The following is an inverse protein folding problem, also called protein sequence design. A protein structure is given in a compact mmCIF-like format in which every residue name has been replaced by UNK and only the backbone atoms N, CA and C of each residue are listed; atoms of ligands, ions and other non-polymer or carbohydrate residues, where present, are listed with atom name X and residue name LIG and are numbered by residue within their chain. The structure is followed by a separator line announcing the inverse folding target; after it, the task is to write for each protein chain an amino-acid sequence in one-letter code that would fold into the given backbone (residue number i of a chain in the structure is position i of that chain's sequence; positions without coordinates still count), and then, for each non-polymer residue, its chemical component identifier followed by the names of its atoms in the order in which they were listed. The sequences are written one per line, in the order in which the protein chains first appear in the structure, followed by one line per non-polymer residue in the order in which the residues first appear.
data_IF_877674655719
#
_entry.id   IF_877674655719
#
_cell.length_a   1.000
_cell.length_b   1.000
_cell.length_c   1.000
_cell.angle_alpha   90.00
_cell.angle_beta   90.00
_cell.angle_gamma   90.00
#
_symmetry.space_group_name_H-M   'P 1'
#
loop_
_entity.id
_entity.type
_entity.pdbx_description
1 polymer ?
#
# COMPACT_ATOMS: atom_id res chain seq x y z
N UNK A 1 -8.20 -0.48 5.45
CA UNK A 1 -8.54 -1.88 6.35
C UNK A 1 -9.88 -1.65 5.68
N UNK A 2 -10.87 -0.72 6.15
CA UNK A 2 -12.49 -1.56 5.69
C UNK A 2 -12.60 -1.97 4.55
N UNK A 3 -12.48 -1.57 3.91
CA UNK A 3 -12.57 -1.90 2.59
C UNK A 3 -12.44 -3.64 2.16
N UNK A 4 -10.93 -3.72 2.54
CA UNK A 4 -10.30 -5.26 2.44
C UNK A 4 -11.02 -6.20 3.34
N UNK A 5 -10.93 -5.52 4.32
CA UNK A 5 -12.28 -6.62 5.35
C UNK A 5 -13.16 -7.14 4.77
N UNK A 6 -13.84 -5.88 3.96
CA UNK A 6 -15.38 -5.74 3.72
C UNK A 6 -15.19 -7.27 2.17
N UNK A 7 -14.21 -6.76 1.67
CA UNK A 7 -13.40 -7.69 0.87
C UNK A 7 -13.39 -9.61 0.75
N UNK A 8 -13.62 -9.66 2.01
CA UNK A 8 -13.09 -11.15 2.84
C UNK A 8 -11.89 -11.26 3.55
N UNK A 9 -11.21 -10.25 3.13
CA UNK A 9 -9.43 -9.59 2.79
C UNK A 9 -9.41 -9.99 5.00
N UNK A 10 -8.54 -11.09 5.54
CA UNK A 10 -7.35 -10.95 6.70
C UNK A 10 -6.71 -9.63 6.70
N UNK A 11 -6.45 -8.36 6.80
CA UNK A 11 -5.83 -7.25 6.71
C UNK A 11 -5.93 -6.94 8.25
N UNK A 12 -4.32 -6.55 8.65
CA UNK A 12 -3.59 -6.58 9.82
C UNK A 12 -2.99 -5.17 9.71
N UNK A 13 -3.19 -4.26 10.97
CA UNK A 13 -2.52 -3.14 11.21
C UNK A 13 -1.10 -3.17 11.81
N UNK A 14 -0.02 -2.65 10.84
CA UNK A 14 1.25 -3.40 11.77
C UNK A 14 1.83 -1.82 11.83
N UNK A 15 2.14 -1.35 13.08
CA UNK A 15 3.05 -0.51 13.48
C UNK A 15 4.34 -0.58 12.89
N UNK A 16 5.34 0.79 13.24
CA UNK A 16 6.89 0.28 12.71
C UNK A 16 7.65 -0.88 14.29
N UNK A 17 7.31 -0.01 15.00
CA UNK A 17 8.08 -0.12 16.53
C UNK A 17 7.09 0.24 17.56
N UNK A 18 5.62 0.87 17.36
CA UNK A 18 4.79 1.09 18.43
C UNK A 18 3.31 0.95 18.35
N UNK A 19 2.64 0.45 19.73
CA UNK A 19 1.34 0.61 19.75
C UNK A 19 0.55 1.05 20.36
N UNK A 20 0.00 2.14 20.58
CA UNK A 20 -0.57 3.04 18.96
C UNK A 20 0.56 3.65 17.89
N UNK A 21 -0.15 3.76 16.95
CA UNK A 21 0.90 4.97 16.28
C UNK A 21 -0.28 6.06 16.37
N UNK A 22 0.09 7.52 16.02
CA UNK A 22 -0.72 8.15 15.94
C UNK A 22 -0.29 8.98 14.44
N UNK A 23 -1.15 9.15 13.33
CA UNK A 23 -0.77 9.66 12.25
C UNK A 23 -0.74 11.07 12.15
N UNK A 24 -0.50 11.86 10.94
CA UNK A 24 -0.43 13.20 10.71
C UNK A 24 -1.44 14.17 11.14
N UNK A 25 -2.46 14.10 11.05
CA UNK A 25 -3.92 14.64 11.70
C UNK A 25 -4.17 14.38 13.39
N UNK A 26 -3.94 13.99 13.77
CA UNK A 26 -3.29 13.36 15.30
C UNK A 26 -4.62 11.87 15.43
N UNK A 27 -5.43 11.36 14.35
CA UNK A 27 -5.69 10.05 14.72
C UNK A 27 -5.02 9.32 14.91
N UNK A 28 -5.43 8.61 16.18
CA UNK A 28 -4.31 7.35 16.58
C UNK A 28 -5.01 5.80 16.04
N UNK A 29 -4.52 5.47 15.53
CA UNK A 29 -4.94 3.81 15.22
C UNK A 29 -4.03 3.09 16.16
N UNK A 30 -4.96 1.89 16.45
CA UNK A 30 -4.95 0.25 17.50
C UNK A 30 -3.88 -0.58 16.26
N UNK A 31 -2.43 -0.62 16.42
CA UNK A 31 -2.27 -1.51 15.61
C UNK A 31 -2.53 -3.30 16.35
N UNK A 32 -2.89 -3.86 14.93
CA UNK A 32 -2.68 -5.16 15.77
C UNK A 32 -1.38 -5.98 16.24
N UNK A 33 -0.23 -5.74 15.42
CA UNK A 33 1.33 -6.30 16.05
C UNK A 33 2.77 -5.10 15.52
N UNK A 34 3.43 -5.55 15.82
CA UNK A 34 4.56 -4.47 15.29
C UNK A 34 5.55 -5.26 13.78
N UNK A 35 6.12 -4.62 13.24
CA UNK A 35 6.85 -5.06 12.33
C UNK A 35 7.80 -6.39 12.58
N UNK A 36 8.02 -6.07 14.02
CA UNK A 36 9.08 -7.42 14.30
C UNK A 36 8.27 -8.42 15.14
N UNK A 37 7.08 -8.61 15.05
CA UNK A 37 6.01 -9.55 14.81
C UNK A 37 5.70 -10.50 13.74
N UNK A 38 6.28 -9.61 12.65
CA UNK A 38 5.57 -10.14 11.31
C UNK A 38 6.42 -11.01 10.74
N UNK A 39 5.61 -12.02 10.54
CA UNK A 39 6.21 -13.35 9.91
C UNK A 39 5.59 -13.45 7.86
N UNK A 40 6.09 -12.77 7.49
CA UNK A 40 6.09 -12.69 5.97
C UNK A 40 6.19 -13.41 5.42
N UNK A 41 5.76 -14.85 5.58
CA UNK A 41 5.06 -16.07 4.87
C UNK A 41 3.56 -16.13 4.47
N UNK A 42 2.83 -15.34 5.71
CA UNK A 42 2.00 -15.50 6.60
C UNK A 42 0.93 -14.41 5.41
N UNK A 43 1.71 -14.04 4.73
CA UNK A 43 0.48 -12.90 4.18
C UNK A 43 1.16 -13.19 2.32
N UNK A 44 0.14 -12.34 1.78
CA UNK A 44 -0.10 -12.14 -0.14
C UNK A 44 0.58 -11.06 -0.14
N UNK A 45 -0.33 -10.10 0.79
CA UNK A 45 0.37 -9.11 0.15
C UNK A 45 1.08 -7.48 1.22
N UNK A 46 1.39 -6.65 0.39
CA UNK A 46 2.24 -6.09 2.29
C UNK A 46 1.44 -4.31 1.00
N UNK A 47 1.11 -3.32 2.28
CA UNK A 47 -0.17 -2.16 2.08
C UNK A 47 0.77 -0.98 2.27
N UNK A 48 1.24 -0.35 2.11
CA UNK A 48 2.29 1.12 2.38
C UNK A 48 1.19 2.29 2.41
N UNK A 49 0.63 2.73 3.57
CA UNK A 49 -0.08 3.95 3.30
C UNK A 49 0.60 5.12 3.05
N UNK A 50 0.71 6.07 2.71
CA UNK A 50 1.06 7.66 2.45
C UNK A 50 1.14 7.96 3.60
N UNK A 51 1.54 9.68 3.54
CA UNK A 51 2.10 10.76 4.68
C UNK A 51 3.52 10.49 4.47
N UNK A 52 3.84 12.05 4.44
CA UNK A 52 5.53 12.06 4.13
C UNK A 52 6.50 11.50 5.39
N UNK A 53 5.87 12.30 6.47
CA UNK A 53 6.65 11.58 7.96
C UNK A 53 6.47 10.21 8.12
N UNK A 54 5.23 9.35 7.52
CA UNK A 54 5.13 7.88 7.63
C UNK A 54 6.16 7.43 6.65
N UNK A 55 6.26 7.72 5.67
CA UNK A 55 7.15 7.14 4.48
C UNK A 55 8.78 7.52 4.28
N UNK A 56 8.88 8.61 5.26
CA UNK A 56 10.00 8.86 5.78
C UNK A 56 11.02 7.60 6.68
N UNK A 57 9.61 7.55 7.81
CA UNK A 57 10.44 6.40 8.57
C UNK A 57 10.12 4.98 7.94
N UNK A 58 9.26 4.49 7.11
CA UNK A 58 9.31 3.37 6.17
C UNK A 58 10.61 3.48 5.75
N UNK A 59 10.96 4.63 5.29
CA UNK A 59 12.44 4.34 3.93
C UNK A 59 13.60 4.11 4.88
N UNK A 60 13.43 4.64 5.71
CA UNK A 60 14.56 4.61 7.00
C UNK A 60 14.72 3.69 7.38
N UNK A 61 14.02 2.44 7.95
CA UNK A 61 13.52 1.24 8.42
C UNK A 61 14.16 0.73 7.84
N UNK A 62 15.53 -0.82 8.37
CA UNK A 62 16.10 -1.48 7.65
C UNK A 62 15.25 -2.88 7.06
N UNK A 63 14.80 -3.14 8.54
CA UNK A 63 13.75 -4.05 8.27
C UNK A 63 12.49 -4.10 7.60
N UNK A 64 12.35 -2.94 7.30
CA UNK A 64 11.33 -2.46 6.28
C UNK A 64 11.56 -2.27 5.22
N UNK A 65 12.06 -2.02 4.80
CA UNK A 65 13.29 -2.21 3.61
C UNK A 65 13.23 -3.78 2.96
N UNK A 66 13.77 -4.44 4.17
CA UNK A 66 13.94 -5.76 3.55
C UNK A 66 12.80 -6.57 3.66
N UNK A 67 11.53 -6.72 4.11
CA UNK A 67 10.58 -6.80 3.73
C UNK A 67 9.73 -6.39 2.30
N UNK A 68 9.92 -5.30 2.41
CA UNK A 68 9.91 -4.76 1.20
C UNK A 68 10.08 -5.67 -0.02
N UNK A 69 11.34 -5.49 -0.04
CA UNK A 69 12.14 -6.62 -1.14
C UNK A 69 12.17 -7.84 -0.80
N UNK A 70 11.87 -8.48 0.11
CA UNK A 70 11.25 -10.08 0.07
C UNK A 70 10.15 -10.90 0.00
N UNK A 71 9.06 -9.73 0.17
CA UNK A 71 7.66 -9.30 -0.48
C UNK A 71 7.78 -9.48 -2.21
N UNK A 72 7.99 -8.59 -2.93
CA UNK A 72 8.30 -8.24 -4.28
C UNK A 72 8.95 -9.58 -4.90
N UNK A 73 10.17 -9.75 -4.66
CA UNK A 73 11.04 -10.84 -4.86
C UNK A 73 10.40 -12.31 -4.63
N UNK A 74 9.59 -12.54 -3.65
CA UNK A 74 8.73 -14.09 -3.32
C UNK A 74 8.00 -14.11 -4.35
N UNK A 75 7.67 -12.33 -5.23
CA UNK A 75 6.08 -12.67 -6.00
C UNK A 75 4.93 -12.25 -5.43
N UNK A 76 4.80 -12.05 -4.00
CA UNK A 76 3.90 -11.36 -3.22
C UNK A 76 3.82 -9.99 -3.86
N UNK A 77 2.76 -9.68 -3.72
CA UNK A 77 1.69 -7.74 -4.09
C UNK A 77 2.73 -6.54 -2.91
N UNK A 78 3.17 -5.78 -3.28
CA UNK A 78 3.26 -4.84 -2.98
C UNK A 78 2.53 -3.41 -3.36
N UNK A 79 1.75 -2.70 -2.44
CA UNK A 79 0.90 -2.14 -2.64
C UNK A 79 0.98 -0.92 -1.87
N UNK A 80 1.02 0.47 -2.30
CA UNK A 80 1.63 1.47 -2.07
C UNK A 80 1.05 2.84 -2.42
N UNK A 81 0.69 4.14 -1.75
CA UNK A 81 -0.81 4.82 -2.40
C UNK A 81 0.28 6.22 -1.69
N UNK A 82 0.03 7.29 -2.72
CA UNK A 82 0.27 9.17 -1.83
C UNK A 82 1.83 8.79 -1.96
N UNK A 83 2.87 9.38 -1.07
CA UNK A 83 3.29 9.48 -0.88
C UNK A 83 4.98 8.19 -0.61
N UNK A 84 4.21 7.24 -0.37
CA UNK A 84 4.75 5.41 -0.39
C UNK A 84 5.30 5.07 -1.51
N UNK A 85 4.99 4.97 -2.69
CA UNK A 85 5.96 5.02 -3.85
C UNK A 85 7.35 5.35 -3.61
N UNK A 86 7.67 6.31 -2.95
CA UNK A 86 8.96 6.51 -2.28
C UNK A 86 10.01 5.27 -1.91
N UNK A 87 9.13 4.52 -0.81
CA UNK A 87 9.60 4.35 -0.18
C UNK A 87 10.00 2.25 -1.24
N UNK A 88 9.22 2.40 -1.83
CA UNK A 88 9.71 1.14 -3.23
C UNK A 88 10.47 1.36 -3.95
N UNK A 89 10.86 2.65 -4.52
CA UNK A 89 12.52 3.69 -5.30
C UNK A 89 13.27 2.80 -4.22
N UNK A 90 13.39 3.45 -2.66
CA UNK A 90 14.59 3.25 -1.83
C UNK A 90 14.52 1.72 -1.46
N UNK A 91 13.71 1.13 -1.18
CA UNK A 91 13.78 -0.36 -1.53
C UNK A 91 14.21 -1.32 -2.57
N UNK A 92 14.76 -0.73 -3.85
CA UNK A 92 15.31 -0.82 -5.11
C UNK A 92 14.12 -2.03 -5.64
N UNK A 93 12.77 -2.11 -5.34
CA UNK A 93 11.52 -2.91 -6.52
C UNK A 93 10.78 -2.27 -7.33
N UNK A 94 10.65 -0.98 -7.24
CA UNK A 94 10.04 0.30 -8.33
C UNK A 94 10.62 -0.28 -9.48
N UNK A 95 9.69 -1.10 -10.33
CA UNK A 95 9.74 -1.16 -11.18
C UNK A 95 8.68 -0.66 -13.02
N UNK A 96 8.11 -0.90 -14.15
CA UNK A 96 7.43 -0.81 -14.40
C UNK A 96 6.87 0.72 -14.43
N UNK A 97 5.68 0.59 -14.89
CA UNK A 97 5.01 1.91 -14.57
C UNK A 97 4.28 2.20 -13.14
N UNK A 98 4.29 3.40 -12.58
CA UNK A 98 3.73 3.82 -11.11
C UNK A 98 2.83 5.05 -11.50
N UNK A 99 1.69 5.80 -10.48
CA UNK A 99 1.48 6.68 -9.80
C UNK A 99 1.57 6.65 -8.46
N UNK A 100 1.93 8.48 -8.36
CA UNK A 100 1.85 8.49 -6.75
C UNK A 100 1.56 10.15 -6.38
N UNK A 101 1.53 10.66 -5.37
CA UNK A 101 1.14 11.90 -5.38
C UNK A 101 2.11 12.93 -5.79
N UNK A 102 0.86 13.99 -6.87
CA UNK A 102 1.98 15.05 -7.42
C UNK A 102 3.04 15.30 -7.24
N UNK A 103 4.05 15.49 -7.75
CA UNK A 103 5.81 16.04 -6.93
C UNK A 103 6.32 14.91 -6.05
N UNK A 104 6.00 13.71 -5.84
CA UNK A 104 6.47 12.93 -4.91
C UNK A 104 7.67 11.86 -6.11
N UNK A 105 7.11 12.29 -7.15
CA UNK A 105 7.57 11.19 -8.54
C UNK A 105 8.76 11.67 -8.80
N UNK A 106 9.70 13.15 -8.39
CA UNK A 106 10.69 13.11 -8.42
C UNK A 106 11.95 12.63 -7.19
N UNK A 107 10.91 12.44 -6.31
CA UNK A 107 11.84 11.21 -5.10
C UNK A 107 11.56 9.80 -5.52
N UNK A 108 11.00 9.02 -6.55
CA UNK A 108 10.98 7.70 -6.23
C UNK A 108 11.89 7.00 -7.67
N UNK A 109 12.61 6.35 -7.01
CA UNK A 109 13.73 5.65 -8.20
C UNK A 109 13.35 4.73 -8.98
N UNK A 110 13.47 4.60 -10.05
CA UNK A 110 12.76 3.48 -10.70
C UNK A 110 11.43 3.65 -11.66
N UNK A 111 11.42 2.59 -12.28
CA UNK A 111 9.89 2.83 -12.99
C UNK A 111 9.61 4.08 -13.65
N UNK A 112 8.43 4.00 -14.27
CA UNK A 112 7.80 5.24 -15.11
C UNK A 112 6.56 5.98 -14.59
N UNK A 113 7.11 6.91 -14.11
CA UNK A 113 5.13 7.79 -13.24
C UNK A 113 4.76 8.61 -14.56
N UNK A 114 3.57 7.69 -14.12
CA UNK A 114 1.93 8.15 -14.85
C UNK A 114 1.16 9.01 -14.25
N UNK A 115 0.52 9.50 -14.47
CA UNK A 115 -0.32 10.88 -14.27
C UNK A 115 -1.66 10.75 -14.22
N UNK A 116 -2.16 10.15 -15.49
CA UNK A 116 -3.57 9.93 -16.20
C UNK A 116 -4.24 9.00 -15.29
N UNK A 117 -3.70 7.94 -14.54
CA UNK A 117 -4.33 6.87 -13.75
C UNK A 117 -4.09 7.10 -12.31
N UNK A 118 -5.52 6.89 -11.70
CA UNK A 118 -5.87 6.57 -9.94
C UNK A 118 -4.80 5.31 -9.32
N UNK A 119 -4.72 4.37 -10.28
CA UNK A 119 -4.28 3.26 -9.70
C UNK A 119 -3.33 2.67 -10.78
N UNK A 120 -1.99 2.50 -10.61
CA UNK A 120 -1.28 1.71 -11.73
C UNK A 120 -1.09 0.14 -10.82
N UNK A 121 -1.38 -0.99 -11.97
CA UNK A 121 -0.31 -2.42 -11.41
C UNK A 121 0.81 -2.67 -12.32
N UNK A 122 1.59 -2.72 -11.93
CA UNK A 122 2.61 -3.77 -12.73
C UNK A 122 3.41 -4.85 -12.46
N UNK A 123 3.00 -5.42 -12.91
CA UNK A 123 3.62 -7.25 -11.78
C UNK A 123 2.71 -6.78 -11.14
N UNK A 124 3.61 -7.01 -9.85
CA UNK A 124 3.14 -7.71 -8.24
C UNK A 124 3.18 -6.09 -7.75
N UNK A 125 3.40 -4.73 -8.37
CA UNK A 125 3.27 -3.55 -7.60
C UNK A 125 2.36 -2.93 -8.00
N UNK A 126 1.66 -2.34 -7.24
CA UNK A 126 0.22 -1.22 -7.16
C UNK A 126 0.89 -0.32 -6.95
N UNK A 127 0.51 0.61 -6.93
CA UNK A 127 0.30 2.14 -6.78
C UNK A 127 -0.94 2.78 -6.98
N UNK A 128 -1.34 3.79 -6.10
CA UNK A 128 -2.04 4.92 -6.25
C UNK A 128 -1.49 6.16 -6.30
N UNK A 129 -2.33 7.33 -5.84
CA UNK A 129 -1.92 8.91 -6.28
C UNK A 129 -2.22 9.19 -4.74
N UNK A 130 -3.30 9.12 -3.87
CA UNK A 130 -3.28 9.83 -2.67
C UNK A 130 -4.72 9.32 -2.08
N UNK A 131 -5.22 10.36 -1.21
CA UNK A 131 -6.27 10.64 -0.21
C UNK A 131 -7.85 10.28 -1.11
N UNK A 132 -7.72 11.14 -2.41
CA UNK A 132 -9.04 10.60 -2.59
C UNK A 132 -8.72 9.78 -3.21
N UNK A 133 -7.96 8.82 -3.71
CA UNK A 133 -8.01 7.39 -4.65
C UNK A 133 -7.91 6.39 -3.59
N UNK A 134 -8.16 6.38 -2.24
CA UNK A 134 -8.14 5.46 -1.58
C UNK A 134 -9.13 4.25 -1.42
N UNK A 135 -9.92 4.73 -2.55
CA UNK A 135 -11.60 3.90 -2.24
C UNK A 135 -10.96 2.71 -3.36
N UNK A 136 -10.58 3.65 -4.17
CA UNK A 136 -10.44 2.75 -6.44
C UNK A 136 -8.95 2.35 -5.58
N UNK A 137 -8.22 2.33 -5.10
CA UNK A 137 -7.16 1.57 -4.71
C UNK A 137 -7.66 0.49 -4.04
N UNK A 138 -7.84 0.93 -3.14
CA UNK A 138 -8.69 -0.59 -2.32
C UNK A 138 -9.29 -1.53 -2.52
N UNK A 139 -10.87 -1.56 -3.51
CA UNK A 139 -10.96 -1.96 -4.39
C UNK A 139 -10.39 -2.46 -5.07
N UNK A 140 -9.39 -2.18 -5.79
CA UNK A 140 -8.63 -2.80 -6.98
C UNK A 140 -7.47 -4.17 -6.11
N UNK A 141 -7.00 -3.80 -4.69
CA UNK A 141 -6.62 -4.53 -3.72
C UNK A 141 -7.72 -5.89 -3.75
N UNK A 142 -8.51 -5.84 -3.48
CA UNK A 142 -9.77 -6.80 -3.29
C UNK A 142 -9.89 -7.67 -4.47
N UNK A 143 -10.07 -7.07 -5.69
CA UNK A 143 -10.49 -7.34 -7.13
C UNK A 143 -8.93 -8.09 -7.36
N UNK A 144 -7.82 -7.92 -6.99
CA UNK A 144 -6.34 -8.57 -6.32
C UNK A 144 -6.39 -10.33 -6.11
N UNK A 145 -6.85 -10.10 -4.91
CA UNK A 145 -6.57 -10.80 -3.60
C UNK A 145 -7.75 -12.07 -4.13
N UNK A 146 -9.25 -11.45 -3.99
CA UNK A 146 -10.61 -11.88 -3.80
C UNK A 146 -11.00 -11.96 -5.51
N UNK A 147 -10.91 -11.53 -6.53
CA UNK A 147 -11.40 -11.27 -7.70
C UNK A 147 -12.55 -10.80 -8.06
N UNK A 148 -12.61 -10.70 -9.40
CA UNK A 148 -13.85 -9.66 -9.75
C UNK A 148 -15.36 -9.49 -9.31
N UNK A 149 -16.19 -10.70 -8.94
CA UNK A 149 -17.44 -11.16 -8.13
C UNK A 149 -16.92 -9.91 -7.15
N UNK A 150 -16.22 -10.44 -6.11
CA UNK A 150 -16.03 -9.68 -4.28
C UNK A 150 -15.58 -8.23 -4.75
N UNK A 151 -14.90 -7.82 -5.57
CA UNK A 151 -15.33 -6.40 -6.44
C UNK A 151 -16.03 -5.66 -6.07
N UNK A 152 -16.97 -6.75 -7.00
CA UNK A 152 -18.36 -5.72 -7.80
C UNK A 152 -19.32 -5.74 -6.31
N UNK A 153 -19.48 -7.07 -5.43
CA UNK A 153 -20.02 -7.26 -4.31
C UNK A 153 -19.49 -6.00 -3.19
N UNK A 154 -18.74 -5.92 -3.15
CA UNK A 154 -17.93 -4.71 -1.86
C UNK A 154 -18.20 -3.39 -2.75
N UNK A 155 -18.11 -2.70 -3.86
CA UNK A 155 -18.25 -1.76 -4.81
C UNK A 155 -19.58 -1.25 -4.31
N UNK A 156 -20.85 -2.23 -4.81
CA UNK A 156 -21.79 -2.24 -4.72
C UNK A 156 -22.76 -1.92 -3.20
N UNK A 157 -21.93 -2.32 -2.48
CA UNK A 157 -22.26 -2.27 -0.97
C UNK A 157 -21.55 -0.97 -0.22
N UNK A 158 -20.56 -0.52 -1.30
CA UNK A 158 -20.44 0.86 -0.37
C UNK A 158 -20.73 2.07 -1.27
N UNK A 159 -21.73 2.06 -2.10
CA UNK A 159 -22.51 3.00 -3.27
C UNK A 159 -21.28 4.12 -3.73
N UNK A 160 -20.40 3.36 -4.31
CA UNK A 160 -19.11 3.81 -4.69
C UNK A 160 -19.59 3.97 -6.64
N UNK A 161 -19.48 4.77 -6.91
CA UNK A 161 -19.78 5.47 -8.23
C UNK A 161 -18.49 5.83 -8.39
N UNK A 162 -17.87 5.56 -9.82
CA UNK A 162 -17.07 6.34 -10.44
C UNK A 162 -17.41 7.63 -11.15
#
# INVERSE_FOLDING_TARGET
VDVLRRGGVEAHVVGLDKLPITGAHGVKLVCDMTLYDLEEVDYDMLVLPGGYTGVTNISGNLKMRETIKKFAKKGKFVAAICAAPIALGVAEVMSGEYTCYPSCEASVEGGTYVSDKNVVQSGNIITSKGPATAMEFALELVKILNGEQVYNEVKDGLLFVK
#
